data_IF_113026371910
#
_entry.id   IF_113026371910
#
_cell.length_a   1.000
_cell.length_b   1.000
_cell.length_c   1.000
_cell.angle_alpha   90.00
_cell.angle_beta   90.00
_cell.angle_gamma   90.00
#
_symmetry.space_group_name_H-M   'P 1'
#
loop_
_entity.id
_entity.type
_entity.pdbx_description
1 polymer ?
#
# COMPACT_ATOMS: atom_id res chain seq x y z
N UNK A 1 38.31 39.21 11.07
CA UNK A 1 37.14 39.45 11.33
C UNK A 1 36.02 39.11 10.47
N UNK A 2 35.19 38.07 10.05
CA UNK A 2 34.26 38.08 9.13
C UNK A 2 33.09 39.18 9.74
N UNK A 3 32.74 39.99 8.83
CA UNK A 3 31.81 41.25 9.43
C UNK A 3 30.25 40.30 10.05
N UNK A 4 29.41 41.26 10.68
CA UNK A 4 28.09 40.07 10.21
C UNK A 4 27.37 40.25 9.30
N UNK A 5 27.30 41.44 8.50
CA UNK A 5 26.64 40.99 7.03
C UNK A 5 26.63 39.61 6.33
N UNK A 6 28.42 39.50 6.37
CA UNK A 6 29.26 38.30 5.47
C UNK A 6 28.37 36.95 6.79
N UNK A 7 28.18 36.98 7.58
CA UNK A 7 27.53 36.13 8.22
C UNK A 7 26.13 35.73 8.21
N UNK A 8 25.43 37.07 8.17
CA UNK A 8 23.96 36.71 7.72
C UNK A 8 23.69 36.02 6.63
N UNK A 9 24.58 36.59 5.22
CA UNK A 9 24.73 36.55 3.79
C UNK A 9 25.10 34.75 3.99
N UNK A 10 25.70 34.26 4.95
CA UNK A 10 26.30 32.66 4.37
C UNK A 10 24.93 32.04 4.73
N UNK A 11 24.34 32.46 6.28
CA UNK A 11 22.82 32.51 6.85
C UNK A 11 21.84 31.95 5.75
N UNK A 12 21.67 32.91 4.45
CA UNK A 12 20.59 33.22 4.07
C UNK A 12 21.23 31.99 2.89
N UNK A 13 22.50 31.78 2.34
CA UNK A 13 22.35 30.68 1.59
C UNK A 13 22.21 29.54 1.71
N UNK A 14 22.29 29.25 2.63
CA UNK A 14 22.12 27.94 3.46
C UNK A 14 20.50 27.61 3.76
N UNK A 15 19.96 28.64 4.15
CA UNK A 15 18.28 28.49 4.24
C UNK A 15 17.42 28.62 2.98
N UNK A 16 18.31 29.21 1.88
CA UNK A 16 17.88 29.22 0.07
C UNK A 16 18.29 27.56 0.05
N UNK A 17 19.32 26.79 0.08
CA UNK A 17 19.63 25.87 -0.13
C UNK A 17 18.53 24.85 0.36
N UNK A 18 18.77 25.04 1.96
CA UNK A 18 17.53 24.43 2.46
C UNK A 18 16.32 24.14 2.16
N UNK A 19 15.65 25.42 1.27
CA UNK A 19 14.25 25.30 1.24
C UNK A 19 13.92 24.84 -0.11
N UNK A 20 15.33 25.43 -1.08
CA UNK A 20 15.31 24.69 -2.60
C UNK A 20 15.11 22.80 -2.23
N UNK A 21 15.91 22.17 -1.53
CA UNK A 21 16.14 21.08 -1.08
C UNK A 21 15.06 20.38 -0.74
N UNK A 22 13.95 21.17 0.27
CA UNK A 22 12.71 20.87 0.22
C UNK A 22 11.71 20.41 -0.44
N UNK A 23 11.54 21.50 -1.47
CA UNK A 23 10.52 21.72 -2.36
C UNK A 23 11.24 20.36 -3.33
N UNK A 24 12.71 20.46 -3.97
CA UNK A 24 12.90 19.19 -4.75
C UNK A 24 12.12 17.91 -3.98
N UNK A 25 12.02 17.45 -2.99
CA UNK A 25 11.80 16.04 -2.08
C UNK A 25 10.63 16.39 -2.12
N UNK A 26 9.65 17.08 -1.76
CA UNK A 26 8.53 16.89 -1.78
C UNK A 26 7.71 17.18 -2.99
N UNK A 27 8.19 17.53 -4.37
CA UNK A 27 7.79 17.03 -5.72
C UNK A 27 8.01 15.93 -5.81
N UNK A 28 9.18 15.52 -5.84
CA UNK A 28 9.56 13.86 -6.04
C UNK A 28 8.83 13.08 -5.20
N UNK A 29 8.58 13.14 -4.05
CA UNK A 29 7.77 12.89 -2.96
C UNK A 29 6.35 12.25 -3.76
N UNK A 30 6.00 13.31 -4.12
CA UNK A 30 4.15 13.24 -4.27
C UNK A 30 4.24 12.46 -6.03
N UNK A 31 4.73 12.55 -6.66
CA UNK A 31 5.48 11.91 -8.13
C UNK A 31 5.74 10.57 -7.34
N UNK A 32 6.52 9.72 -6.57
CA UNK A 32 6.24 8.64 -6.06
C UNK A 32 4.93 8.07 -5.77
N UNK A 33 4.08 8.91 -4.62
CA UNK A 33 2.86 8.44 -4.51
C UNK A 33 1.83 8.43 -5.51
N UNK A 34 2.25 9.42 -6.46
CA UNK A 34 1.04 8.93 -7.80
C UNK A 34 1.06 7.73 -8.97
N UNK A 35 2.77 7.52 -8.89
CA UNK A 35 2.96 6.01 -10.06
C UNK A 35 2.85 4.97 -8.56
N UNK A 36 3.11 5.05 -7.62
CA UNK A 36 2.60 3.95 -6.26
C UNK A 36 1.42 3.46 -6.35
N UNK A 37 0.22 4.65 -6.41
CA UNK A 37 -1.18 4.25 -6.89
C UNK A 37 -1.35 3.98 -8.06
N UNK A 38 -0.85 4.32 -8.86
CA UNK A 38 -1.02 3.57 -10.56
C UNK A 38 -0.66 2.46 -10.06
N UNK A 39 0.59 2.22 -9.72
CA UNK A 39 1.16 0.60 -9.48
C UNK A 39 -0.41 -0.12 -9.04
N UNK A 40 -0.66 0.08 -7.69
CA UNK A 40 -1.62 -0.68 -7.09
C UNK A 40 -2.66 -0.62 -7.97
N UNK A 41 -3.30 0.51 -8.24
CA UNK A 41 -4.82 0.19 -9.50
C UNK A 41 -4.48 -0.32 -10.52
N UNK A 42 -3.34 -0.57 -11.52
CA UNK A 42 -3.27 -1.76 -12.44
C UNK A 42 -2.70 -2.99 -11.93
N UNK A 43 -2.23 -3.45 -10.53
CA UNK A 43 -2.67 -4.65 -10.08
C UNK A 43 -3.25 -4.94 -9.71
N UNK A 44 -4.70 -4.51 -9.18
CA UNK A 44 -5.62 -4.83 -8.54
C UNK A 44 -6.99 -5.34 -10.38
N UNK A 45 -6.68 -4.40 -10.76
CA UNK A 45 -7.42 -4.64 -12.69
C UNK A 45 -6.95 -5.38 -13.12
N UNK A 46 -5.56 -5.97 -12.98
CA UNK A 46 -4.86 -7.26 -13.79
C UNK A 46 -4.97 -8.55 -12.94
N UNK A 47 -4.99 -8.59 -11.50
CA UNK A 47 -5.17 -9.73 -10.71
C UNK A 47 -6.91 -9.59 -10.84
N UNK A 48 -7.78 -8.89 -11.03
CA UNK A 48 -8.65 -9.04 -11.14
C UNK A 48 -9.49 -9.07 -12.52
N UNK A 49 -8.77 -9.63 -13.39
CA UNK A 49 -9.39 -10.03 -15.07
C UNK A 49 -10.19 -11.63 -15.20
N UNK A 50 -10.96 -11.57 -15.73
CA UNK A 50 -11.69 -13.39 -15.79
C UNK A 50 -11.25 -13.56 -16.99
N UNK A 51 -9.03 -13.71 -16.99
CA UNK A 51 -8.72 -14.30 -17.90
C UNK A 51 -8.00 -15.36 -17.64
N UNK A 52 -8.84 -16.51 -18.11
CA UNK A 52 -7.34 -17.80 -17.69
C UNK A 52 -6.19 -17.16 -17.96
N UNK A 53 -5.13 -18.69 -17.08
CA UNK A 53 -3.81 -18.97 -17.32
C UNK A 53 -3.29 -18.61 -18.87
N UNK A 54 -2.96 -17.50 -19.00
CA UNK A 54 -2.52 -17.43 -20.30
C UNK A 54 -0.55 -17.53 -20.36
N UNK A 55 -0.05 -18.22 -21.29
CA UNK A 55 0.95 -18.58 -20.93
C UNK A 55 1.79 -19.26 -20.03
N UNK A 56 0.81 -20.09 -19.24
CA UNK A 56 0.95 -20.46 -17.63
C UNK A 56 1.37 -19.88 -16.65
N UNK A 57 1.34 -18.22 -16.48
CA UNK A 57 1.13 -17.28 -15.54
C UNK A 57 -0.30 -17.22 -15.24
N UNK A 58 -0.24 -17.23 -13.60
CA UNK A 58 -1.45 -16.87 -13.20
C UNK A 58 -1.64 -15.39 -13.37
N UNK A 59 -3.27 -14.90 -13.08
CA UNK A 59 -3.06 -13.67 -13.00
C UNK A 59 -2.72 -12.49 -12.05
N UNK A 60 -2.62 -13.38 -10.87
CA UNK A 60 -1.82 -12.78 -9.48
C UNK A 60 0.17 -12.48 -10.48
N UNK A 61 0.77 -13.40 -10.74
CA UNK A 61 2.04 -13.38 -11.54
C UNK A 61 1.81 -12.20 -12.93
N UNK A 62 0.95 -12.38 -13.17
CA UNK A 62 0.75 -11.26 -14.75
C UNK A 62 0.54 -9.90 -13.95
N UNK A 63 -0.20 -9.74 -13.11
CA UNK A 63 -0.45 -8.48 -12.29
C UNK A 63 0.97 -7.79 -11.72
N UNK A 64 1.95 -8.99 -10.91
CA UNK A 64 3.19 -8.28 -9.92
C UNK A 64 4.15 -7.66 -11.43
N UNK A 65 4.18 -8.71 -12.80
CA UNK A 65 5.02 -8.13 -13.40
C UNK A 65 4.67 -7.20 -14.28
N UNK A 66 3.62 -6.62 -14.75
CA UNK A 66 3.18 -5.42 -15.12
C UNK A 66 3.27 -4.33 -14.33
N UNK A 67 3.40 -4.38 -12.70
CA UNK A 67 3.60 -3.59 -11.96
C UNK A 67 5.09 -3.24 -11.68
N UNK A 68 5.85 -4.06 -11.96
CA UNK A 68 7.38 -4.01 -11.80
C UNK A 68 7.70 -2.71 -12.77
N UNK A 69 7.23 -2.23 -13.80
CA UNK A 69 7.36 -0.73 -14.68
C UNK A 69 7.42 0.03 -13.61
N UNK A 70 6.29 -0.09 -12.96
CA UNK A 70 5.75 1.30 -11.98
C UNK A 70 6.93 1.43 -11.06
N UNK A 71 7.11 0.23 -10.34
CA UNK A 71 7.83 0.28 -8.85
C UNK A 71 9.59 0.32 -9.98
N UNK A 72 9.95 -0.03 -10.57
CA UNK A 72 11.54 0.51 -11.12
C UNK A 72 11.61 1.90 -11.30
N UNK A 73 10.13 2.97 -12.16
CA UNK A 73 10.14 4.11 -11.80
C UNK A 73 10.35 4.77 -10.53
N UNK A 74 9.64 4.13 -9.69
CA UNK A 74 9.68 4.57 -8.24
C UNK A 74 11.68 4.80 -7.40
N UNK A 75 11.44 3.61 -8.20
CA UNK A 75 13.28 3.46 -7.41
C UNK A 75 14.00 3.86 -8.21
N UNK A 76 13.61 4.31 -9.12
CA UNK A 76 14.87 5.25 -10.32
C UNK A 76 14.37 6.92 -9.14
N UNK A 77 13.10 7.46 -9.07
CA UNK A 77 13.43 8.50 -8.70
C UNK A 77 14.04 8.63 -7.35
N UNK A 78 13.63 7.66 -6.37
CA UNK A 78 14.57 7.35 -5.34
C UNK A 78 16.22 7.54 -6.37
N UNK A 79 16.62 6.90 -6.50
CA UNK A 79 18.14 6.91 -7.03
C UNK A 79 18.56 8.43 -7.25
N UNK A 80 17.77 9.15 -7.85
CA UNK A 80 18.24 10.71 -8.19
C UNK A 80 18.06 11.05 -6.86
N UNK A 81 17.55 11.11 -6.04
CA UNK A 81 17.24 11.58 -4.47
C UNK A 81 18.52 11.43 -3.91
N UNK A 82 19.68 10.15 -4.24
CA UNK A 82 20.48 9.45 -3.33
C UNK A 82 21.47 11.05 -2.69
N UNK A 83 21.57 11.66 -3.70
CA UNK A 83 22.65 12.64 -3.51
C UNK A 83 21.80 13.75 -2.64
N UNK A 84 20.40 13.80 -2.09
CA UNK A 84 20.08 15.37 -1.53
C UNK A 84 19.80 14.87 -0.35
N UNK A 85 20.03 13.17 0.45
CA UNK A 85 19.73 12.59 1.62
C UNK A 85 20.55 12.13 1.97
N UNK A 86 21.82 11.98 1.38
CA UNK A 86 23.37 11.43 2.15
C UNK A 86 23.37 11.99 3.93
N UNK A 87 23.57 11.03 4.25
CA UNK A 87 24.36 11.02 6.01
C UNK A 87 23.23 11.72 6.43
N UNK A 88 23.36 12.63 7.30
CA UNK A 88 22.30 13.30 8.45
C UNK A 88 20.89 14.18 8.04
N UNK A 89 21.37 14.55 6.35
CA UNK A 89 20.16 14.86 5.74
C UNK A 89 19.12 13.80 5.73
N UNK A 90 19.11 12.53 5.50
CA UNK A 90 17.87 11.74 5.38
C UNK A 90 17.39 12.24 6.73
N UNK A 91 17.41 12.74 8.10
CA UNK A 91 16.74 12.79 9.04
C UNK A 91 16.18 13.95 9.33
N UNK A 92 16.66 14.89 8.68
CA UNK A 92 15.82 16.22 8.80
C UNK A 92 15.08 16.08 7.68
N UNK A 93 14.71 15.84 6.23
CA UNK A 93 14.06 15.63 5.21
C UNK A 93 12.98 14.45 5.12
N UNK A 94 13.42 13.24 6.18
CA UNK A 94 12.79 11.94 6.31
C UNK A 94 11.19 12.37 6.05
N UNK A 95 10.37 13.42 6.84
CA UNK A 95 9.29 13.53 6.77
C UNK A 95 8.70 14.01 5.12
N UNK A 96 9.24 14.62 4.35
CA UNK A 96 8.95 14.60 3.11
C UNK A 96 9.06 13.84 2.35
N UNK A 97 9.60 12.86 2.35
CA UNK A 97 10.05 11.59 1.58
C UNK A 97 9.05 10.68 2.28
N UNK A 98 8.89 10.24 3.82
CA UNK A 98 7.34 9.37 4.62
C UNK A 98 6.23 9.22 3.45
N UNK A 99 5.61 9.77 2.84
CA UNK A 99 4.30 9.81 2.88
C UNK A 99 4.27 8.74 1.13
N UNK A 100 5.61 9.45 -0.09
CA UNK A 100 5.95 8.78 -1.20
C UNK A 100 6.16 7.37 -0.95
N UNK A 101 7.06 7.17 0.28
CA UNK A 101 7.62 6.11 0.63
C UNK A 101 6.77 4.79 1.42
N UNK A 102 6.11 5.17 2.33
CA UNK A 102 4.92 4.34 2.74
C UNK A 102 3.92 4.00 1.48
N UNK A 103 3.42 4.32 0.51
CA UNK A 103 2.56 4.19 -0.28
C UNK A 103 3.33 3.19 -1.61
N UNK A 104 4.72 3.31 -1.91
CA UNK A 104 6.01 2.46 -2.28
C UNK A 104 5.61 1.42 -1.63
N UNK A 105 5.81 1.10 -0.61
CA UNK A 105 5.90 0.04 0.23
C UNK A 105 3.92 -0.84 0.34
N UNK A 106 3.75 -0.18 0.18
CA UNK A 106 1.93 -0.66 -0.08
C UNK A 106 2.21 -1.34 -1.40
N UNK A 107 2.64 -0.67 -2.47
CA UNK A 107 1.89 -0.79 -3.40
C UNK A 107 3.70 -2.07 -3.84
N UNK A 108 4.99 -2.19 -3.67
CA UNK A 108 6.06 -3.28 -3.27
C UNK A 108 4.96 -4.53 -3.12
N UNK A 109 4.34 -4.36 -1.52
CA UNK A 109 4.17 -5.37 -0.65
C UNK A 109 3.01 -5.81 -1.03
N UNK A 110 2.07 -5.25 -2.03
CA UNK A 110 1.24 -5.74 -2.53
C UNK A 110 1.42 -6.88 -3.77
N UNK A 111 2.37 -6.18 -4.65
CA UNK A 111 2.87 -7.04 -5.58
C UNK A 111 3.42 -8.15 -5.00
N UNK A 112 4.50 -8.08 -3.84
CA UNK A 112 4.95 -8.95 -3.37
C UNK A 112 4.13 -10.32 -2.84
N UNK A 113 2.81 -10.11 -2.39
CA UNK A 113 1.91 -10.91 -2.39
C UNK A 113 0.98 -11.53 -2.88
N UNK A 114 1.15 -10.91 -4.40
CA UNK A 114 0.52 -11.64 -5.52
C UNK A 114 1.26 -12.32 -6.35
N UNK A 115 2.81 -12.17 -5.92
CA UNK A 115 3.75 -13.00 -6.51
C UNK A 115 4.11 -13.93 -5.64
N UNK A 116 4.10 -14.18 -4.63
CA UNK A 116 4.42 -15.14 -3.69
C UNK A 116 3.77 -15.42 -2.50
N UNK A 117 2.82 -14.70 -2.16
CA UNK A 117 1.87 -15.58 -1.08
C UNK A 117 2.24 -14.69 0.23
N UNK A 118 3.42 -14.26 0.58
CA UNK A 118 3.99 -13.59 1.65
C UNK A 118 4.12 -12.40 1.64
N UNK A 119 4.54 -11.98 3.32
CA UNK A 119 4.81 -10.72 3.64
C UNK A 119 5.91 -10.05 3.25
N UNK A 120 6.80 -9.00 2.39
CA UNK A 120 7.89 -8.52 2.01
C UNK A 120 8.42 -8.16 3.11
N UNK A 121 9.72 -8.70 3.73
CA UNK A 121 10.55 -8.04 4.75
C UNK A 121 11.53 -7.05 4.70
N UNK A 122 11.69 -5.92 5.91
CA UNK A 122 12.38 -4.92 5.85
C UNK A 122 13.49 -4.91 4.86
N UNK A 123 14.19 -5.61 4.75
CA UNK A 123 15.64 -6.27 4.24
C UNK A 123 15.56 -6.06 2.72
N UNK A 124 14.53 -7.40 2.57
CA UNK A 124 13.79 -7.01 1.06
C UNK A 124 13.78 -5.94 0.26
N UNK A 125 12.63 -5.06 1.06
CA UNK A 125 12.75 -3.42 0.92
C UNK A 125 13.65 -2.84 0.50
N UNK A 126 14.55 -3.04 1.84
CA UNK A 126 15.61 -1.93 1.57
C UNK A 126 16.72 -2.04 0.73
N UNK A 127 16.65 -3.39 0.07
CA UNK A 127 16.94 -3.83 -1.25
C UNK A 127 17.25 -2.90 -2.35
N UNK A 128 15.87 -2.82 -3.14
CA UNK A 128 14.98 -2.03 -3.69
C UNK A 128 15.70 -0.31 -3.54
N UNK A 129 16.17 -0.05 -2.79
CA UNK A 129 16.29 0.80 -2.16
C UNK A 129 17.84 1.68 -2.02
N UNK A 130 18.39 0.67 -2.77
CA UNK A 130 19.64 0.49 -2.85
C UNK A 130 20.56 0.68 -4.21
N UNK A 131 21.97 1.10 -4.40
CA UNK A 131 22.23 1.08 -5.64
C UNK A 131 23.32 0.22 -6.40
N UNK A 132 23.50 -0.02 -7.78
CA UNK A 132 23.96 -1.50 -7.93
C UNK A 132 25.42 -2.12 -7.15
N UNK A 133 25.90 -1.23 -6.18
CA UNK A 133 26.69 -1.54 -5.53
C UNK A 133 26.12 -1.99 -3.68
N UNK A 134 25.01 -2.32 -3.81
CA UNK A 134 24.37 -2.44 -2.23
C UNK A 134 24.25 -1.50 -1.49
N UNK A 135 24.63 -0.38 -1.81
CA UNK A 135 25.04 0.99 -0.60
C UNK A 135 23.56 1.72 -1.11
N UNK A 136 23.17 1.90 0.28
CA UNK A 136 21.27 2.26 0.43
C UNK A 136 21.37 3.40 0.32
N UNK A 137 20.22 4.24 -0.85
CA UNK A 137 19.81 5.45 -1.13
C UNK A 137 20.07 6.19 0.19
N UNK A 138 19.04 5.62 1.48
CA UNK A 138 18.61 6.26 2.63
C UNK A 138 18.41 5.05 3.59
N UNK A 139 18.12 4.86 4.53
CA UNK A 139 17.73 4.03 5.59
C UNK A 139 16.51 3.65 5.74
N UNK A 140 15.66 2.98 5.20
CA UNK A 140 14.47 2.54 5.27
C UNK A 140 14.12 2.32 6.84
N UNK A 141 13.17 3.16 7.23
CA UNK A 141 12.67 3.33 8.77
C UNK A 141 11.70 2.58 9.18
N UNK A 142 11.89 2.01 10.29
CA UNK A 142 10.85 0.72 10.71
C UNK A 142 9.67 1.22 11.00
N UNK A 143 9.49 2.88 10.81
CA UNK A 143 8.14 3.40 10.85
C UNK A 143 7.26 3.38 9.46
N UNK A 144 8.69 3.85 8.64
CA UNK A 144 7.52 3.71 6.93
C UNK A 144 7.56 2.38 6.98
N UNK A 145 8.42 1.69 7.18
CA UNK A 145 7.83 0.25 6.83
C UNK A 145 6.24 -0.28 7.81
N UNK A 146 6.75 -0.29 8.60
CA UNK A 146 4.97 -0.80 9.34
C UNK A 146 3.90 0.07 9.14
N UNK A 147 4.13 1.38 8.41
CA UNK A 147 3.09 2.04 7.96
C UNK A 147 2.12 1.72 6.80
N UNK A 148 2.92 1.75 5.86
CA UNK A 148 3.13 1.46 4.53
C UNK A 148 2.48 -0.15 4.04
N UNK A 149 2.91 -1.19 5.21
CA UNK A 149 2.43 -2.51 5.46
C UNK A 149 0.76 -2.46 5.61
N UNK A 150 1.00 -1.66 6.96
CA UNK A 150 -0.63 -1.44 7.71
C UNK A 150 -1.57 -0.70 6.40
N UNK A 151 -0.87 -0.10 5.88
CA UNK A 151 -1.87 0.59 4.46
C UNK A 151 -2.00 -0.99 3.56
N UNK A 152 -1.21 -1.94 3.15
CA UNK A 152 -1.56 -2.56 2.27
C UNK A 152 -2.77 -3.45 2.64
N UNK A 153 -3.13 -3.96 4.12
CA UNK A 153 -4.44 -4.58 4.02
C UNK A 153 -5.53 -4.06 3.59
N UNK A 154 -5.51 -2.81 4.11
CA UNK A 154 -6.79 -2.26 2.96
C UNK A 154 -7.03 -3.20 1.71
N UNK A 155 -5.40 -2.80 0.51
CA UNK A 155 -5.77 -3.49 -0.63
C UNK A 155 -5.83 -4.47 -0.22
N UNK A 156 -5.39 -5.61 0.10
CA UNK A 156 -6.05 -6.78 0.75
C UNK A 156 -7.06 -7.27 0.82
N UNK A 157 -7.84 -6.03 1.28
CA UNK A 157 -8.97 -6.59 1.75
C UNK A 157 -10.03 -6.43 0.30
N UNK A 158 -9.65 -4.99 -0.31
CA UNK A 158 -10.22 -4.58 -1.19
C UNK A 158 -10.04 -5.81 -2.41
N UNK A 159 -9.07 -6.87 -2.58
CA UNK A 159 -8.73 -7.78 -3.39
C UNK A 159 -8.96 -9.29 -3.04
N UNK A 160 -9.64 -9.25 -1.93
CA UNK A 160 -10.22 -10.38 -1.41
C UNK A 160 -11.87 -10.40 -1.98
N UNK A 161 -13.03 -9.08 -1.11
CA UNK A 161 -13.95 -8.72 -1.51
C UNK A 161 -13.84 -8.79 -3.47
N UNK A 162 -13.61 -8.28 -4.06
CA UNK A 162 -13.68 -7.94 -5.30
C UNK A 162 -13.04 -9.44 -6.21
N UNK A 163 -12.67 -10.28 -5.39
CA UNK A 163 -11.95 -11.53 -5.70
C UNK A 163 -13.06 -12.26 -5.56
N UNK A 164 -13.75 -12.42 -4.82
CA UNK A 164 -14.38 -13.39 -4.08
C UNK A 164 -15.58 -13.82 -4.87
N UNK A 165 -16.55 -13.39 -6.01
CA UNK A 165 -17.15 -13.53 -6.87
C UNK A 165 -16.64 -14.31 -8.15
N UNK A 166 -15.47 -14.50 -8.10
CA UNK A 166 -14.99 -15.68 -8.99
C UNK A 166 -14.55 -16.81 -8.58
N UNK A 167 -14.53 -17.61 -10.08
CA UNK A 167 -14.21 -19.01 -9.62
C UNK A 167 -12.62 -19.34 -9.18
N UNK A 168 -12.70 -19.80 -7.60
CA UNK A 168 -11.55 -19.65 -6.47
C UNK A 168 -11.26 -18.72 -6.10
N UNK A 169 -12.11 -17.86 -5.96
CA UNK A 169 -12.18 -16.69 -5.22
C UNK A 169 -12.43 -16.99 -3.47
N UNK A 170 -12.97 -18.09 -3.27
CA UNK A 170 -13.02 -18.25 -1.94
C UNK A 170 -11.90 -18.75 -1.20
N UNK A 171 -10.98 -19.89 -1.93
CA UNK A 171 -9.83 -19.73 -1.31
C UNK A 171 -8.74 -19.09 -1.49
N UNK A 172 -8.90 -18.23 -2.18
CA UNK A 172 -7.92 -16.40 -2.68
C UNK A 172 -8.66 -16.04 -1.34
N UNK A 173 -10.23 -15.68 -1.04
CA UNK A 173 -10.64 -14.82 0.37
C UNK A 173 -9.71 -15.29 1.67
N UNK A 174 -10.28 -16.85 1.86
CA UNK A 174 -9.14 -17.29 3.02
C UNK A 174 -8.09 -17.34 3.26
N UNK A 175 -6.86 -17.47 1.94
CA UNK A 175 -5.92 -17.42 2.35
C UNK A 175 -5.38 -15.97 2.45
N UNK A 176 -6.16 -15.01 2.05
CA UNK A 176 -5.84 -13.41 2.11
C UNK A 176 -6.49 -12.91 4.03
N UNK A 177 -7.84 -13.60 4.41
CA UNK A 177 -8.20 -13.62 5.47
C UNK A 177 -7.06 -14.09 6.51
N UNK A 178 -6.27 -15.40 6.07
CA UNK A 178 -5.09 -15.77 6.91
C UNK A 178 -4.03 -14.63 7.58
N UNK A 179 -3.74 -14.20 6.21
CA UNK A 179 -2.56 -13.37 6.17
C UNK A 179 -3.17 -12.12 6.95
N UNK A 180 -4.13 -11.81 6.68
CA UNK A 180 -4.13 -9.93 7.29
C UNK A 180 -4.53 -10.24 9.07
N UNK A 181 -5.17 -11.06 9.32
CA UNK A 181 -4.84 -11.72 10.30
C UNK A 181 -3.41 -12.30 11.38
N UNK A 182 -2.67 -12.83 10.61
CA UNK A 182 -1.59 -12.43 11.32
C UNK A 182 -0.79 -10.97 11.41
N UNK A 183 -0.82 -10.29 10.15
CA UNK A 183 -0.45 -9.23 9.90
C UNK A 183 -0.97 -8.39 11.18
N UNK A 184 -2.38 -7.97 11.33
CA UNK A 184 -2.82 -7.68 12.70
C UNK A 184 -2.09 -8.05 13.76
N UNK A 185 -2.31 -9.16 13.91
CA UNK A 185 -1.86 -9.80 15.31
C UNK A 185 0.27 -9.37 15.57
N UNK A 186 0.45 -9.67 14.75
CA UNK A 186 1.94 -9.15 14.76
C UNK A 186 2.21 -7.54 14.78
N UNK A 187 1.25 -6.97 14.01
CA UNK A 187 1.69 -5.39 14.61
C UNK A 187 1.15 -4.61 15.36
N UNK A 188 -0.02 -5.52 15.58
CA UNK A 188 -0.36 -4.66 17.07
C UNK A 188 0.54 -5.01 18.36
N UNK A 189 1.72 -5.82 18.43
CA UNK A 189 2.50 -5.29 19.60
C UNK A 189 4.01 -4.60 19.14
N UNK A 190 3.90 -3.82 17.86
CA UNK A 190 4.59 -2.40 17.49
C UNK A 190 3.94 -1.44 17.85
N UNK A 191 2.67 -1.02 18.11
CA UNK A 191 1.74 -0.19 18.93
C UNK A 191 2.50 1.19 19.31
N UNK A 192 2.94 0.72 20.69
CA UNK A 192 3.30 1.20 21.35
C UNK A 192 5.32 1.65 21.07
N UNK A 193 5.28 1.55 20.27
CA UNK A 193 6.64 1.54 19.69
C UNK A 193 6.66 2.47 18.48
N UNK A 194 5.81 2.69 17.51
CA UNK A 194 5.46 2.93 16.28
C UNK A 194 4.41 4.13 16.47
N UNK A 195 4.45 5.53 15.97
CA UNK A 195 3.52 6.26 16.01
C UNK A 195 2.89 6.21 15.22
N UNK A 196 1.56 6.50 15.20
CA UNK A 196 0.31 6.34 14.24
C UNK A 196 -0.45 4.71 14.32
N UNK A 197 0.96 4.36 14.47
CA UNK A 197 0.27 2.61 14.30
C UNK A 197 -0.87 1.75 14.29
N UNK A 198 -1.07 2.28 16.09
CA UNK A 198 -2.47 2.01 16.56
C UNK A 198 -3.70 2.41 15.86
N UNK A 199 -3.26 4.05 14.97
CA UNK A 199 -4.62 4.28 14.48
C UNK A 199 -4.86 3.51 12.92
N UNK A 200 -3.96 3.03 12.72
CA UNK A 200 -3.86 2.03 11.33
C UNK A 200 -4.11 0.81 11.90
N UNK A 201 -4.02 0.16 12.98
CA UNK A 201 -4.03 -1.06 13.52
C UNK A 201 -5.58 -0.98 13.12
N UNK A 202 -6.60 -0.29 13.97
CA UNK A 202 -8.06 0.10 14.10
C UNK A 202 -8.11 -0.12 12.77
N UNK A 203 -8.26 0.22 11.93
CA UNK A 203 -8.02 0.32 10.26
C UNK A 203 -8.52 -0.79 9.83
N UNK A 204 -7.20 -1.76 10.13
CA UNK A 204 -6.56 -3.01 9.44
C UNK A 204 -7.56 -4.01 10.21
N UNK A 205 -8.16 -4.07 11.49
CA UNK A 205 -9.13 -4.50 12.13
C UNK A 205 -10.61 -3.83 11.44
N UNK A 206 -10.94 -3.25 10.85
CA UNK A 206 -12.26 -2.69 10.05
C UNK A 206 -11.58 -3.60 9.21
N UNK A 207 -11.10 -3.67 8.11
CA UNK A 207 -10.73 -4.49 6.92
C UNK A 207 -11.06 -5.81 6.99
N UNK A 208 -10.17 -5.98 8.36
CA UNK A 208 -10.35 -7.24 8.42
C UNK A 208 -11.55 -8.56 8.84
N UNK A 209 -12.58 -7.60 9.31
CA UNK A 209 -13.74 -7.82 9.71
C UNK A 209 -14.60 -7.93 8.67
N UNK A 210 -14.46 -6.99 7.52
CA UNK A 210 -15.11 -7.20 6.42
C UNK A 210 -14.49 -8.46 5.32
N UNK A 211 -13.37 -9.02 5.48
CA UNK A 211 -13.07 -10.24 5.06
C UNK A 211 -13.66 -10.81 5.89
N UNK A 212 -13.53 -11.46 7.14
CA UNK A 212 -14.14 -12.04 7.70
C UNK A 212 -15.96 -12.23 7.71
N UNK A 213 -16.54 -11.34 7.33
CA UNK A 213 -18.05 -11.13 7.48
C UNK A 213 -18.32 -11.86 6.03
N UNK A 214 -17.45 -12.04 4.81
CA UNK A 214 -17.75 -12.15 3.78
C UNK A 214 -17.31 -13.53 3.58
N UNK A 215 -16.18 -14.05 3.95
CA UNK A 215 -15.77 -15.82 4.35
C UNK A 215 -16.70 -16.17 5.15
N UNK A 216 -17.17 -15.98 5.99
CA UNK A 216 -18.24 -16.31 6.83
C UNK A 216 -19.38 -16.51 6.45
N UNK A 217 -19.90 -15.58 5.35
CA UNK A 217 -21.36 -15.97 4.64
C UNK A 217 -21.31 -16.60 3.87
N UNK A 218 -20.12 -17.12 2.89
CA UNK A 218 -19.92 -17.96 1.90
C UNK A 218 -20.06 -19.56 3.08
N UNK A 219 -18.36 -19.48 3.77
CA UNK A 219 -18.71 -20.86 4.43
C UNK A 219 -20.24 -21.28 4.97
N UNK A 220 -21.10 -20.69 5.82
CA UNK A 220 -22.55 -20.97 6.50
C UNK A 220 -23.20 -21.06 4.95
N UNK A 221 -23.25 -21.03 4.05
CA UNK A 221 -24.13 -20.95 2.88
C UNK A 221 -23.83 -22.39 2.21
N UNK A 222 -22.03 -22.24 2.16
CA UNK A 222 -21.54 -23.54 1.63
C UNK A 222 -22.03 -24.91 2.68
N UNK A 223 -21.74 -24.83 3.58
CA UNK A 223 -22.65 -25.72 4.24
C UNK A 223 -23.88 -25.97 4.08
N UNK A 224 -24.47 -24.51 3.86
CA UNK A 224 -26.54 -25.67 3.56
C UNK A 224 -26.55 -26.37 2.47
N UNK A 225 -25.52 -26.65 1.69
CA UNK A 225 -25.54 -27.22 0.01
C UNK A 225 -24.28 -28.38 -0.27
N UNK A 226 -24.45 -29.68 0.29
CA UNK A 226 -23.60 -30.35 -0.25
C UNK A 226 -23.52 -30.65 -1.91
N UNK A 227 -22.79 -29.30 -2.20
CA UNK A 227 -22.52 -28.73 -3.71
C UNK A 227 -21.03 -28.89 -4.17
N UNK A 228 -20.42 -29.50 -4.82
CA UNK A 228 -19.16 -29.20 -5.65
C UNK A 228 -18.76 -27.78 -5.89
N UNK A 229 -17.57 -27.64 -5.17
CA UNK A 229 -17.14 -26.31 -5.40
C UNK A 229 -17.74 -25.27 -6.46
N UNK A 230 -17.73 -25.65 -7.24
CA UNK A 230 -17.62 -25.03 -8.74
C UNK A 230 -19.37 -24.37 -8.42
N UNK A 231 -19.72 -25.04 -8.55
CA UNK A 231 -21.70 -24.94 -7.98
C UNK A 231 -22.30 -24.00 -7.06
N UNK A 232 -20.56 -24.01 -5.80
CA UNK A 232 -20.57 -22.96 -4.81
C UNK A 232 -20.17 -21.77 -4.96
N UNK A 233 -19.22 -21.70 -6.13
CA UNK A 233 -18.71 -20.12 -6.60
C UNK A 233 -19.61 -19.40 -7.42
N UNK A 234 -20.99 -20.40 -8.31
CA UNK A 234 -21.73 -19.67 -9.18
C UNK A 234 -22.92 -19.18 -8.29
N UNK A 235 -23.18 -19.92 -6.91
CA UNK A 235 -23.96 -19.60 -5.78
C UNK A 235 -23.78 -18.23 -5.24
N UNK A 236 -22.18 -18.17 -4.61
CA UNK A 236 -21.99 -17.18 -4.51
C UNK A 236 -21.66 -15.73 -5.31
N UNK A 237 -21.29 -15.98 -7.15
CA UNK A 237 -21.91 -15.05 -7.92
C UNK A 237 -22.76 -14.00 -7.69
N UNK A 238 -24.40 -15.23 -7.54
CA UNK A 238 -25.28 -14.83 -7.76
C UNK A 238 -25.96 -14.20 -6.75
N UNK A 239 -25.55 -14.48 -5.27
CA UNK A 239 -25.51 -13.84 -3.88
C UNK A 239 -24.95 -12.56 -3.87
N UNK A 240 -24.02 -12.17 -3.91
CA UNK A 240 -23.31 -10.91 -4.23
C UNK A 240 -23.40 -10.05 -5.29
N UNK A 241 -24.06 -10.71 -6.68
CA UNK A 241 -24.83 -9.80 -7.56
C UNK A 241 -25.86 -9.23 -7.00
N UNK A 242 -27.06 -9.96 -6.22
CA UNK A 242 -28.22 -9.49 -5.92
C UNK A 242 -27.95 -8.64 -4.62
N UNK A 243 -26.90 -8.68 -4.04
CA UNK A 243 -26.71 -7.72 -2.72
C UNK A 243 -26.17 -6.49 -2.58
N UNK A 244 -25.15 -6.20 -4.37
CA UNK A 244 -25.30 -5.45 -5.00
C UNK A 244 -26.04 -4.42 -5.59
N UNK A 245 -26.82 -5.10 -6.02
CA UNK A 245 -28.16 -4.62 -6.64
C UNK A 245 -28.75 -3.43 -5.44
N UNK A 246 -29.24 -4.36 -4.49
CA UNK A 246 -29.68 -3.49 -3.39
C UNK A 246 -29.08 -2.87 -2.53
N UNK A 247 -27.93 -2.49 -2.43
CA UNK A 247 -27.12 -1.32 -2.55
C UNK A 247 -27.08 -0.31 -3.45
N UNK A 248 -27.73 -0.28 -4.49
CA UNK A 248 -27.57 0.82 -5.37
C UNK A 248 -28.46 1.54 -5.65
N UNK A 249 -29.80 0.57 -5.10
CA UNK A 249 -30.86 1.32 -4.65
C UNK A 249 -31.35 2.27 -3.95
N UNK A 250 -30.52 2.17 -2.52
CA UNK A 250 -30.37 2.80 -1.26
C UNK A 250 -29.64 4.47 -1.06
N UNK A 251 -28.92 4.48 -2.10
CA UNK A 251 -27.75 5.12 -2.24
C UNK A 251 -28.08 6.60 -2.83
N UNK A 252 -29.44 6.92 -3.02
CA UNK A 252 -29.69 8.15 -3.64
C UNK A 252 -29.99 9.48 -2.68
N UNK A 253 -29.41 9.41 -1.38
CA UNK A 253 -29.99 10.42 -0.70
C UNK A 253 -28.87 10.88 0.73
N UNK A 254 -27.80 10.38 0.62
CA UNK A 254 -26.65 10.28 1.34
C UNK A 254 -25.32 10.25 0.42
N UNK A 255 -24.95 11.61 0.02
CA UNK A 255 -23.56 12.12 -0.27
C UNK A 255 -23.51 14.23 -0.12
N UNK A 256 -23.74 14.55 1.23
CA UNK A 256 -23.25 15.83 1.41
C UNK A 256 -22.41 15.65 3.00
N UNK A 257 -21.35 15.93 3.21
CA UNK A 257 -20.49 16.15 4.04
C UNK A 257 -19.49 14.52 4.19
N UNK A 258 -18.29 14.87 3.88
CA UNK A 258 -17.00 14.74 4.59
C UNK A 258 -15.81 15.32 3.65
N UNK A 259 -15.72 16.61 3.56
CA UNK A 259 -14.40 17.90 3.73
C UNK A 259 -13.66 17.21 4.15
N UNK A 260 -12.65 16.57 3.84
CA UNK A 260 -11.01 16.28 4.20
C UNK A 260 -10.38 17.77 4.58
N UNK A 261 -10.15 18.08 5.33
CA UNK A 261 -9.89 19.54 6.06
C UNK A 261 -8.32 19.17 5.78
N UNK A 262 -7.89 19.61 4.82
CA UNK A 262 -6.36 19.74 4.66
C UNK A 262 -5.42 20.99 5.51
N UNK A 263 -6.14 21.43 6.57
CA UNK A 263 -5.48 22.62 7.20
C UNK A 263 -4.45 22.40 8.81
N UNK A 264 -3.59 21.81 8.43
CA UNK A 264 -2.26 22.52 8.97
C UNK A 264 -0.92 21.80 8.72
N UNK A 265 -0.07 22.51 8.14
CA UNK A 265 1.29 22.64 8.02
C UNK A 265 1.64 24.21 7.94
N UNK A 266 1.77 24.66 9.48
CA UNK A 266 2.40 25.48 9.57
C UNK A 266 3.59 25.32 10.40
N UNK A 267 4.42 26.36 10.71
CA UNK A 267 6.29 26.23 11.52
C UNK A 267 6.70 25.00 11.21
#
# INVERSE_FOLDING_TARGET
>A
MTSTAAIFDAFRQDLDEHNDRRERLIKASRDVTNISKKAIFLLHRIVLENVPALDGLTPALRAAKAGNENLRQVQQIYANMKEELVGDRFWRYQHQVSPGLQEYIEALSFSHFLEHGTLISLDEVQQTLCDSKGAPYFPLTISDYMLGLSDLTGELMRYSISGLTKRGGRLQAMDTLGFVRNCKADFEAFTPYVRFLSKKQSVTAQSLQKIEDAVYAIVVRSSEYDLSPEMLDDIVSQTFSSSSADRRGGRRNADSEDGFDDENMSF
#
